data_IF_459896667415
#
_entry.id   IF_459896667415
#
_cell.length_a   1.000
_cell.length_b   1.000
_cell.length_c   1.000
_cell.angle_alpha   90.00
_cell.angle_beta   90.00
_cell.angle_gamma   90.00
#
_symmetry.space_group_name_H-M   'P 1'
#
loop_
_entity.id
_entity.type
_entity.pdbx_description
1 polymer ?
#
# COMPACT_ATOMS: atom_id res chain seq x y z
N UNK A 1 19.96 -29.27 -14.39
CA UNK A 1 19.30 -28.44 -16.05
C UNK A 1 18.54 -27.36 -15.30
N UNK A 2 18.89 -26.32 -15.27
CA UNK A 2 17.84 -25.00 -14.91
C UNK A 2 17.46 -24.95 -13.38
N UNK A 3 17.83 -24.50 -11.76
CA UNK A 3 17.26 -23.97 -11.14
C UNK A 3 16.41 -22.89 -12.01
N UNK A 4 15.26 -22.79 -11.48
CA UNK A 4 14.18 -21.84 -11.48
C UNK A 4 12.71 -21.79 -10.42
N UNK A 5 13.30 -21.42 -9.13
CA UNK A 5 12.38 -20.70 -7.99
C UNK A 5 10.80 -20.29 -8.30
N UNK A 6 10.28 -21.85 -7.51
CA UNK A 6 8.73 -21.24 -7.34
C UNK A 6 8.73 -19.91 -6.27
N UNK A 7 9.02 -18.86 -6.97
CA UNK A 7 8.81 -17.21 -6.33
C UNK A 7 7.77 -16.94 -6.96
N UNK A 8 6.69 -17.97 -8.32
CA UNK A 8 5.42 -17.07 -8.31
C UNK A 8 4.28 -17.19 -7.31
N UNK A 9 4.29 -17.92 -5.93
CA UNK A 9 3.57 -18.14 -5.26
C UNK A 9 3.32 -17.09 -3.91
N UNK A 10 4.35 -15.96 -4.57
CA UNK A 10 4.15 -14.84 -3.42
C UNK A 10 2.89 -14.10 -4.19
N UNK A 11 1.81 -14.47 -3.67
CA UNK A 11 0.48 -13.85 -4.48
C UNK A 11 0.60 -12.52 -5.12
N UNK A 12 0.89 -11.94 -6.18
CA UNK A 12 0.72 -11.16 -7.03
C UNK A 12 -0.98 -10.56 -6.86
N UNK A 13 -1.29 -10.67 -5.71
CA UNK A 13 -3.20 -10.10 -5.04
C UNK A 13 -3.39 -8.92 -6.40
N UNK A 14 -4.27 -9.88 -7.15
CA UNK A 14 -4.81 -9.38 -8.41
C UNK A 14 -6.55 -7.86 -7.76
N UNK A 15 -6.21 -7.59 -7.01
CA UNK A 15 -6.42 -6.64 -6.39
C UNK A 15 -6.11 -5.11 -5.52
N UNK A 16 -5.16 -4.74 -6.51
CA UNK A 16 -5.15 -3.06 -6.49
C UNK A 16 -5.57 -2.42 -8.20
N UNK A 17 -6.68 -2.44 -8.47
CA UNK A 17 -6.90 -1.64 -9.90
C UNK A 17 -6.12 -0.33 -9.94
N UNK A 18 -6.76 0.24 -8.71
CA UNK A 18 -5.51 1.73 -8.90
C UNK A 18 -4.97 2.06 -7.46
N UNK A 19 -3.85 2.96 -7.88
CA UNK A 19 -3.00 3.28 -6.82
C UNK A 19 -3.37 3.86 -5.18
N UNK A 20 -4.58 4.26 -4.94
CA UNK A 20 -5.70 4.90 -3.99
C UNK A 20 -6.06 3.29 -3.55
N UNK A 21 -6.62 2.16 -4.03
CA UNK A 21 -6.60 0.77 -3.38
C UNK A 21 -5.05 0.16 -3.31
N UNK A 22 -4.73 0.14 -3.24
CA UNK A 22 -2.74 -0.31 -3.40
C UNK A 22 -2.63 0.43 -1.76
N UNK A 23 -2.66 1.90 -1.80
CA UNK A 23 -2.32 2.45 -0.87
C UNK A 23 -3.06 2.32 0.58
N UNK A 24 -4.60 1.66 0.52
CA UNK A 24 -5.16 1.55 1.60
C UNK A 24 -4.64 -0.03 1.75
N UNK A 25 -4.82 -0.98 1.35
CA UNK A 25 -4.14 -2.30 1.66
C UNK A 25 -3.15 -2.04 2.14
N UNK A 26 -1.92 -1.34 2.02
CA UNK A 26 -0.83 -1.25 2.55
C UNK A 26 -1.30 -0.72 4.06
N UNK A 27 -1.80 0.11 3.49
CA UNK A 27 -1.78 0.73 5.30
C UNK A 27 -2.47 -0.24 6.25
N UNK A 28 -3.40 -0.72 5.94
CA UNK A 28 -4.59 -2.26 6.15
C UNK A 28 -3.57 -3.29 6.94
N UNK A 29 -2.33 -3.73 6.10
CA UNK A 29 -1.58 -4.93 6.63
C UNK A 29 -0.97 -4.47 7.34
N UNK A 30 -0.95 -3.18 8.02
CA UNK A 30 0.06 -2.26 9.14
C UNK A 30 1.22 -1.51 8.26
N UNK A 31 1.16 -1.14 7.66
CA UNK A 31 2.58 -0.28 7.15
C UNK A 31 2.35 1.00 7.39
N UNK A 32 3.47 1.76 8.29
CA UNK A 32 3.14 2.81 8.40
C UNK A 32 3.03 4.13 7.61
N UNK A 33 1.94 4.59 7.79
CA UNK A 33 2.08 5.77 6.74
C UNK A 33 2.99 7.06 6.19
N UNK A 34 4.02 7.24 7.50
CA UNK A 34 4.70 7.85 7.82
C UNK A 34 6.08 7.44 7.15
N UNK A 35 5.96 6.07 6.76
CA UNK A 35 7.53 5.39 6.11
C UNK A 35 7.35 6.04 5.11
N UNK A 36 8.86 5.93 4.38
CA UNK A 36 9.96 6.62 2.86
C UNK A 36 8.78 6.35 2.04
N UNK A 37 8.43 4.64 1.74
CA UNK A 37 8.27 4.28 0.89
C UNK A 37 6.56 4.40 0.74
N UNK A 38 6.07 4.51 1.90
CA UNK A 38 4.54 4.66 1.72
C UNK A 38 4.02 6.63 0.92
N UNK A 39 4.96 6.97 1.69
CA UNK A 39 5.18 8.71 1.35
C UNK A 39 5.87 8.83 0.06
N UNK A 40 6.78 7.88 -0.66
CA UNK A 40 7.07 8.05 -2.12
C UNK A 40 5.87 7.98 -2.73
N UNK A 41 5.59 6.45 -2.78
CA UNK A 41 4.47 6.04 -3.36
C UNK A 41 3.05 6.96 -3.78
N UNK A 42 3.00 7.94 -2.39
CA UNK A 42 1.90 8.65 -2.03
C UNK A 42 2.05 9.69 -2.91
N UNK A 43 3.24 10.59 -3.24
CA UNK A 43 3.53 11.41 -3.93
C UNK A 43 3.93 11.13 -5.31
N UNK A 44 4.40 10.04 -5.79
CA UNK A 44 4.58 9.86 -7.27
C UNK A 44 2.65 9.68 -7.56
N UNK A 45 1.90 9.16 -6.87
CA UNK A 45 0.44 8.98 -7.53
C UNK A 45 -0.22 10.01 -6.85
N UNK A 46 -0.21 10.87 -6.50
CA UNK A 46 -0.64 12.37 -6.07
C UNK A 46 -2.03 11.99 -4.78
N UNK A 47 -1.31 10.81 -4.14
CA UNK A 47 -2.52 10.35 -3.23
C UNK A 47 -2.27 11.16 -1.67
N UNK A 48 -2.39 11.85 -1.48
CA UNK A 48 -1.49 12.98 -0.51
C UNK A 48 -3.29 13.16 0.37
N UNK A 49 -4.22 13.39 -0.36
CA UNK A 49 -5.37 13.82 0.06
C UNK A 49 -5.73 12.27 0.64
N UNK A 50 -5.80 11.17 -0.25
CA UNK A 50 -6.66 9.88 0.49
C UNK A 50 -5.53 9.51 1.30
N UNK A 51 -4.35 9.75 1.66
CA UNK A 51 -3.39 9.31 2.98
C UNK A 51 -4.07 9.90 4.42
N UNK A 52 -4.24 11.43 3.97
CA UNK A 52 -4.93 12.58 4.43
C UNK A 52 -6.28 11.76 5.54
N UNK A 53 -6.68 11.31 4.59
CA UNK A 53 -8.52 10.90 4.50
C UNK A 53 -8.38 9.72 5.56
N UNK A 54 -7.47 8.64 5.25
CA UNK A 54 -7.33 7.42 5.52
C UNK A 54 -7.03 7.91 7.37
N UNK A 55 -6.02 8.54 7.33
CA UNK A 55 -5.32 9.30 8.75
C UNK A 55 -6.39 9.85 9.91
N UNK A 56 -7.27 10.69 9.28
CA UNK A 56 -8.34 11.45 10.24
C UNK A 56 -9.40 10.46 10.02
N UNK A 57 -10.00 8.96 9.95
CA UNK A 57 -10.58 8.20 9.96
C UNK A 57 -10.23 7.05 11.28
N UNK A 58 -8.92 6.81 10.71
CA UNK A 58 -8.02 6.28 12.14
C UNK A 58 -8.00 6.79 13.17
N UNK A 59 -7.53 8.13 13.14
CA UNK A 59 -7.52 8.78 14.10
C UNK A 59 -8.81 9.17 15.52
N UNK A 60 -10.07 9.16 14.76
CA UNK A 60 -11.09 8.83 15.24
C UNK A 60 -11.57 7.41 16.11
N UNK A 61 -11.22 6.71 15.85
CA UNK A 61 -10.99 5.09 16.49
C UNK A 61 -10.74 4.69 17.57
N UNK A 62 -9.89 5.81 17.97
CA UNK A 62 -8.57 5.45 19.32
C UNK A 62 -8.91 6.31 20.17
#
# INVERSE_FOLDING_TARGET
MADAVNEAELGRSKYSNTPKEHLYHLLTIGWEPNSPLIVKFVNENGLQKDLNDWLALNKVKS
#
